data_IF_696819134548
#
_entry.id   IF_696819134548
#
_cell.length_a   1.000
_cell.length_b   1.000
_cell.length_c   1.000
_cell.angle_alpha   90.00
_cell.angle_beta   90.00
_cell.angle_gamma   90.00
#
_symmetry.space_group_name_H-M   'P 1'
#
loop_
_entity.id
_entity.type
_entity.pdbx_description
1 polymer ?
#
# COMPACT_ATOMS: atom_id res chain seq x y z
N UNK A 1 9.41 -5.71 -8.91
CA UNK A 1 8.33 -4.74 -9.65
C UNK A 1 7.33 -3.94 -8.50
N UNK A 2 7.52 -2.45 -9.12
CA UNK A 2 7.55 -1.32 -8.35
C UNK A 2 5.96 -1.43 -8.09
N UNK A 3 6.18 -0.65 -7.23
CA UNK A 3 4.79 0.30 -6.65
C UNK A 3 3.67 0.97 -7.07
N UNK A 4 2.47 0.53 -5.83
CA UNK A 4 2.21 2.08 -5.27
C UNK A 4 1.59 1.87 -3.99
N UNK A 5 2.12 2.63 -3.06
CA UNK A 5 1.67 3.50 -1.57
C UNK A 5 0.74 4.96 -1.96
N UNK A 6 -0.18 5.16 -1.85
CA UNK A 6 -0.80 6.10 -1.00
C UNK A 6 -2.17 6.44 -0.11
N UNK A 7 -1.65 5.97 1.10
CA UNK A 7 -3.48 6.14 1.74
C UNK A 7 -2.70 7.71 2.43
N UNK A 8 -4.05 8.66 3.06
CA UNK A 8 -4.67 8.21 3.68
C UNK A 8 -5.98 9.14 3.48
N UNK A 9 -7.02 8.53 3.93
CA UNK A 9 -8.44 9.03 3.75
C UNK A 9 -8.98 9.35 5.52
N UNK A 10 -9.42 10.28 6.22
CA UNK A 10 -10.45 10.82 7.00
C UNK A 10 -9.93 11.63 8.28
N UNK A 11 -9.49 12.91 8.43
CA UNK A 11 -10.42 13.63 9.39
C UNK A 11 -11.70 14.28 9.00
N UNK A 12 -12.18 14.22 9.81
CA UNK A 12 -14.17 14.46 10.05
C UNK A 12 -14.07 16.10 10.75
N UNK A 13 -14.70 16.51 10.39
CA UNK A 13 -15.24 18.17 11.09
C UNK A 13 -16.29 18.45 10.77
N UNK A 14 -17.34 18.72 12.17
CA UNK A 14 -19.06 18.70 11.75
C UNK A 14 -18.77 20.59 11.33
N UNK A 15 -20.24 20.41 11.06
CA UNK A 15 -20.92 22.15 10.73
C UNK A 15 -20.99 23.28 11.26
N UNK A 16 -20.76 24.19 11.18
CA UNK A 16 -21.33 25.35 11.95
C UNK A 16 -22.19 26.75 11.14
N UNK A 17 -23.13 27.59 11.41
CA UNK A 17 -23.16 28.32 10.61
C UNK A 17 -22.68 30.08 11.33
N UNK A 18 -22.59 30.86 10.55
CA UNK A 18 -22.75 31.94 11.02
C UNK A 18 -22.57 33.11 9.46
N UNK A 19 -23.40 34.00 9.35
CA UNK A 19 -23.41 35.55 8.32
C UNK A 19 -22.17 36.71 8.32
N UNK A 20 -22.35 36.87 7.19
CA UNK A 20 -21.85 38.67 7.11
C UNK A 20 -20.67 39.27 6.63
N UNK A 21 -20.04 39.78 5.60
CA UNK A 21 -20.37 40.73 5.42
C UNK A 21 -20.05 41.18 4.00
N UNK A 22 -20.59 42.09 3.45
CA UNK A 22 -20.48 42.67 2.17
C UNK A 22 -19.12 43.96 1.51
N UNK A 23 -18.60 43.77 0.22
CA UNK A 23 -18.33 44.65 -0.53
C UNK A 23 -18.40 44.67 -1.91
N UNK A 24 -19.28 46.12 -1.93
CA UNK A 24 -20.22 46.09 -3.69
C UNK A 24 -19.05 46.89 -4.50
N UNK A 25 -19.09 46.27 -5.79
CA UNK A 25 -18.39 46.82 -6.69
C UNK A 25 -19.86 46.52 -8.24
N UNK A 26 -20.00 47.55 -8.54
CA UNK A 26 -20.82 48.13 -10.15
C UNK A 26 -20.23 48.00 -11.21
N UNK A 27 -20.38 47.34 -12.41
CA UNK A 27 -20.50 47.67 -13.40
C UNK A 27 -20.99 46.64 -14.52
N UNK A 28 -21.97 46.21 -14.91
CA UNK A 28 -22.31 47.41 -15.94
C UNK A 28 -22.35 46.88 -17.83
N UNK A 29 -22.95 46.39 -18.18
CA UNK A 29 -23.05 45.74 -19.73
C UNK A 29 -23.14 44.26 -20.29
N UNK A 30 -24.66 44.12 -21.36
CA UNK A 30 -24.67 43.08 -21.75
C UNK A 30 -24.31 42.65 -22.73
N UNK A 31 -23.83 41.33 -23.28
CA UNK A 31 -23.56 41.01 -24.68
C UNK A 31 -23.30 39.65 -24.86
N UNK A 32 -24.15 38.47 -25.44
CA UNK A 32 -24.05 37.67 -26.04
C UNK A 32 -22.94 36.97 -26.42
N UNK A 33 -22.63 35.25 -25.79
CA UNK A 33 -22.35 34.47 -26.72
C UNK A 33 -21.90 33.19 -25.95
N UNK A 34 -22.75 32.30 -26.41
CA UNK A 34 -22.32 30.68 -26.14
C UNK A 34 -21.22 30.30 -25.37
N UNK A 35 -21.10 30.50 -23.60
CA UNK A 35 -19.75 29.00 -23.24
C UNK A 35 -21.28 27.80 -23.47
N UNK A 36 -20.51 27.39 -24.30
CA UNK A 36 -20.89 25.46 -24.43
C UNK A 36 -19.61 25.18 -23.38
N UNK A 37 -20.59 24.85 -22.15
CA UNK A 37 -19.82 24.36 -21.10
C UNK A 37 -19.48 22.82 -21.74
N UNK A 38 -18.04 22.90 -22.63
CA UNK A 38 -17.26 21.31 -22.41
C UNK A 38 -17.59 20.59 -21.12
N UNK A 39 -18.95 20.39 -20.87
CA UNK A 39 -18.53 19.21 -18.92
C UNK A 39 -18.23 18.29 -19.86
N UNK A 40 -17.09 17.99 -19.36
CA UNK A 40 -16.64 16.80 -19.56
C UNK A 40 -17.01 15.52 -19.47
N UNK A 41 -17.29 14.88 -20.17
CA UNK A 41 -18.41 13.61 -19.67
C UNK A 41 -17.66 12.30 -18.99
N UNK A 42 -17.68 12.33 -17.98
CA UNK A 42 -17.04 11.01 -17.25
C UNK A 42 -18.46 10.02 -17.10
N UNK A 43 -18.52 8.89 -18.10
CA UNK A 43 -19.20 8.33 -18.15
C UNK A 43 -19.18 7.46 -16.91
N UNK A 44 -19.99 7.60 -15.77
CA UNK A 44 -20.14 7.06 -14.20
C UNK A 44 -20.75 5.90 -14.32
N UNK A 45 -19.72 4.16 -14.85
CA UNK A 45 -20.61 3.08 -14.86
C UNK A 45 -20.34 2.26 -13.61
N UNK A 46 -21.40 2.29 -13.12
CA UNK A 46 -21.38 1.21 -11.56
C UNK A 46 -21.87 -0.31 -12.24
N UNK A 47 -20.74 -1.46 -11.50
CA UNK A 47 -20.66 -2.67 -11.56
C UNK A 47 -21.27 -2.92 -10.32
N UNK A 48 -23.15 -3.48 -10.83
CA UNK A 48 -22.79 -4.45 -9.39
C UNK A 48 -21.99 -5.48 -9.03
N UNK A 49 -21.62 -5.98 -7.86
CA UNK A 49 -20.91 -7.24 -7.33
C UNK A 49 -21.68 -8.54 -7.80
N UNK A 50 -20.73 -9.11 -7.97
CA UNK A 50 -21.28 -10.37 -8.85
C UNK A 50 -21.02 -11.40 -7.68
N UNK A 51 -20.39 -11.37 -6.22
CA UNK A 51 -20.59 -12.10 -4.95
C UNK A 51 -20.42 -11.06 -4.22
N UNK A 52 -21.18 -11.50 -3.00
CA UNK A 52 -21.00 -10.82 -1.83
C UNK A 52 -19.86 -10.56 -0.49
N UNK A 53 -19.22 -9.12 -0.82
CA UNK A 53 -18.27 -9.16 -0.11
C UNK A 53 -18.47 -9.78 1.64
N UNK A 54 -17.21 -10.60 1.44
CA UNK A 54 -17.07 -11.50 3.04
C UNK A 54 -17.60 -10.56 4.20
N UNK A 55 -17.35 -10.95 5.94
CA UNK A 55 -16.89 -9.96 6.33
C UNK A 55 -15.64 -9.74 7.01
N UNK A 56 -15.36 -8.88 7.70
CA UNK A 56 -14.21 -8.46 7.32
C UNK A 56 -13.58 -9.13 8.71
N UNK A 57 -12.57 -9.64 8.22
CA UNK A 57 -11.63 -10.62 9.47
C UNK A 57 -10.33 -10.05 9.74
N UNK A 58 -10.02 -10.16 10.74
CA UNK A 58 -8.83 -9.42 11.57
C UNK A 58 -7.28 -10.62 10.63
N UNK A 59 -6.26 -9.38 10.10
CA UNK A 59 -5.20 -10.04 9.68
C UNK A 59 -4.52 -10.40 10.52
N UNK A 60 -4.50 -11.73 10.70
CA UNK A 60 -3.04 -12.51 11.43
C UNK A 60 -1.93 -13.15 10.46
N UNK A 61 -0.51 -12.32 10.60
CA UNK A 61 0.54 -12.19 10.33
C UNK A 61 1.29 -13.14 10.45
N UNK A 62 0.97 -13.81 11.18
CA UNK A 62 1.88 -15.21 12.05
C UNK A 62 3.68 -14.83 12.67
N UNK A 63 3.41 -13.50 12.99
CA UNK A 63 4.40 -13.18 13.26
C UNK A 63 4.72 -12.24 14.75
N UNK A 64 3.07 -12.69 15.35
CA UNK A 64 3.17 -11.90 16.62
C UNK A 64 3.57 -12.32 17.77
N UNK A 65 3.94 -13.68 17.82
CA UNK A 65 4.54 -14.19 18.86
C UNK A 65 6.35 -14.12 18.95
N UNK A 66 6.77 -13.26 17.88
CA UNK A 66 7.76 -13.50 17.74
C UNK A 66 8.58 -11.96 17.79
N UNK A 67 10.42 -11.78 18.25
CA UNK A 67 10.66 -10.67 18.32
C UNK A 67 11.60 -10.17 17.36
N UNK A 68 11.17 -8.52 16.84
CA UNK A 68 12.25 -8.09 15.59
C UNK A 68 13.65 -8.18 16.24
N UNK A 69 14.67 -8.88 16.07
CA UNK A 69 15.90 -8.47 15.92
C UNK A 69 16.60 -7.63 15.29
N UNK A 70 16.57 -7.56 13.50
CA UNK A 70 16.78 -6.68 12.14
C UNK A 70 15.33 -6.71 11.60
N UNK A 71 15.70 -5.38 11.00
CA UNK A 71 14.88 -4.98 9.80
C UNK A 71 16.06 -4.05 9.11
N UNK A 72 15.75 -4.19 7.85
CA UNK A 72 16.41 -3.62 6.40
C UNK A 72 15.63 -3.67 4.98
N UNK A 73 15.66 -2.73 4.69
CA UNK A 73 15.42 -2.38 2.86
C UNK A 73 16.04 -3.28 2.03
N UNK A 74 15.70 -4.26 1.71
CA UNK A 74 16.24 -4.85 0.92
C UNK A 74 15.89 -5.97 -0.59
N UNK A 75 16.33 -6.17 -1.67
CA UNK A 75 15.83 -6.44 -2.82
C UNK A 75 16.71 -7.56 -3.12
N UNK A 76 15.63 -8.81 -3.14
CA UNK A 76 15.52 -10.55 -2.91
C UNK A 76 15.89 -10.77 -4.26
N UNK A 77 17.03 -11.50 -4.73
CA UNK A 77 17.22 -12.12 -5.81
C UNK A 77 17.01 -14.04 -5.91
N UNK A 78 16.40 -14.64 -6.56
CA UNK A 78 16.89 -15.70 -6.80
C UNK A 78 17.64 -16.07 -8.31
N UNK A 79 19.20 -16.82 -7.92
CA UNK A 79 19.46 -17.44 -9.25
C UNK A 79 18.83 -18.69 -9.34
N UNK A 80 18.95 -18.22 -10.74
CA UNK A 80 18.23 -19.44 -11.79
C UNK A 80 19.44 -20.45 -12.73
N UNK A 81 19.76 -21.79 -12.19
CA UNK A 81 20.82 -22.67 -12.38
C UNK A 81 20.62 -22.99 -13.81
N UNK A 82 19.69 -23.05 -14.77
CA UNK A 82 19.23 -22.84 -15.90
C UNK A 82 20.12 -21.86 -17.28
N UNK A 83 19.34 -20.54 -16.59
CA UNK A 83 19.83 -19.45 -17.62
C UNK A 83 20.90 -18.57 -16.98
N UNK A 84 21.40 -19.30 -16.10
CA UNK A 84 22.56 -18.85 -14.80
C UNK A 84 22.60 -17.43 -14.84
N UNK A 85 21.37 -17.22 -14.72
CA UNK A 85 20.94 -15.47 -14.44
C UNK A 85 19.99 -15.26 -13.07
N UNK A 86 20.56 -14.12 -12.65
CA UNK A 86 19.45 -13.55 -11.34
C UNK A 86 18.33 -13.13 -11.34
N UNK A 87 17.39 -13.54 -10.99
CA UNK A 87 15.61 -13.15 -11.33
C UNK A 87 15.57 -12.15 -9.82
N UNK A 88 14.79 -10.92 -9.97
CA UNK A 88 14.27 -10.30 -9.01
C UNK A 88 12.97 -11.08 -8.12
N UNK A 89 13.03 -11.61 -6.91
CA UNK A 89 12.32 -12.12 -6.34
C UNK A 89 11.45 -11.14 -5.46
N UNK A 90 12.11 -9.80 -4.91
CA UNK A 90 11.10 -9.07 -4.45
C UNK A 90 11.64 -7.74 -3.72
N UNK A 91 11.28 -6.62 -3.76
CA UNK A 91 11.50 -5.64 -3.06
C UNK A 91 10.97 -5.38 -1.78
N UNK A 92 11.50 -5.28 -0.63
CA UNK A 92 10.33 -5.04 0.82
C UNK A 92 11.42 -4.83 2.10
N UNK A 93 10.63 -5.29 3.16
CA UNK A 93 11.61 -5.11 4.53
C UNK A 93 11.71 -6.58 4.81
N UNK A 94 13.65 -6.67 5.02
CA UNK A 94 13.56 -7.95 5.44
C UNK A 94 14.10 -8.12 7.00
N UNK A 95 13.22 -9.03 7.70
CA UNK A 95 12.99 -8.88 9.20
C UNK A 95 14.27 -10.00 9.76
N UNK A 96 14.82 -10.13 10.52
CA UNK A 96 15.07 -11.16 11.15
C UNK A 96 14.19 -11.50 12.37
N UNK A 97 13.92 -12.74 12.77
CA UNK A 97 12.66 -12.81 13.85
C UNK A 97 13.23 -14.14 14.62
N UNK A 98 13.36 -13.94 15.83
CA UNK A 98 13.81 -14.30 17.20
C UNK A 98 12.13 -15.05 18.06
N UNK A 99 12.31 -16.40 18.22
CA UNK A 99 11.02 -16.98 18.62
C UNK A 99 11.41 -17.15 20.02
N UNK A 100 10.76 -16.72 21.02
CA UNK A 100 11.48 -16.34 22.07
C UNK A 100 11.46 -17.55 22.64
N UNK A 101 10.55 -18.51 22.70
CA UNK A 101 10.31 -19.52 23.38
C UNK A 101 11.55 -21.13 23.03
N UNK A 102 11.41 -20.68 21.60
CA UNK A 102 12.57 -21.93 21.17
C UNK A 102 13.96 -21.06 20.64
N UNK A 103 13.69 -20.03 21.13
CA UNK A 103 15.34 -19.39 20.47
C UNK A 103 16.07 -19.20 19.08
N UNK A 104 14.89 -20.21 18.20
CA UNK A 104 14.90 -20.37 16.81
C UNK A 104 14.89 -19.08 15.89
N UNK A 105 15.60 -18.50 14.77
CA UNK A 105 15.86 -17.49 14.24
C UNK A 105 15.23 -17.70 12.87
N UNK A 106 14.18 -17.30 12.44
CA UNK A 106 13.69 -16.92 10.94
C UNK A 106 13.64 -15.47 10.32
N UNK A 107 14.08 -15.73 8.49
CA UNK A 107 14.43 -14.65 7.90
C UNK A 107 13.14 -14.69 7.64
N UNK A 108 12.03 -13.70 7.45
CA UNK A 108 11.24 -13.00 6.96
C UNK A 108 10.80 -11.69 6.16
N UNK A 109 10.62 -11.75 4.71
CA UNK A 109 10.51 -10.78 3.38
C UNK A 109 8.82 -10.52 3.03
N UNK A 110 8.70 -9.80 3.06
CA UNK A 110 7.28 -9.02 2.00
C UNK A 110 7.57 -7.97 1.39
N UNK A 111 6.79 -8.22 0.21
CA UNK A 111 6.75 -7.10 -0.90
C UNK A 111 6.16 -5.83 -0.48
N UNK A 112 7.06 -4.97 -1.20
CA UNK A 112 6.48 -3.43 -0.53
C UNK A 112 4.73 -3.61 -1.82
N UNK A 113 3.36 -2.94 -1.52
CA UNK A 113 2.15 -3.15 -1.96
C UNK A 113 1.40 -4.60 -1.89
N UNK A 114 1.92 -5.58 -2.15
CA UNK A 114 1.28 -6.37 -2.28
C UNK A 114 1.58 -7.55 -1.52
N UNK A 115 2.32 -7.34 -0.42
CA UNK A 115 2.27 -7.48 1.16
C UNK A 115 2.50 -9.07 0.68
N UNK A 116 2.85 -9.91 0.02
CA UNK A 116 2.97 -11.47 -0.23
C UNK A 116 4.34 -11.25 0.16
N UNK A 117 4.68 -12.77 0.54
CA UNK A 117 5.76 -13.69 1.12
C UNK A 117 6.67 -13.58 0.31
N UNK A 118 8.25 -13.32 0.15
CA UNK A 118 8.61 -13.54 -1.22
C UNK A 118 10.09 -14.02 -0.37
N UNK A 119 10.73 -14.46 0.65
CA UNK A 119 11.11 -15.16 2.03
C UNK A 119 10.45 -15.64 2.95
N UNK A 120 10.28 -16.76 3.48
CA UNK A 120 10.20 -17.19 4.84
C UNK A 120 11.13 -18.74 4.96
N UNK A 121 12.47 -18.40 5.61
CA UNK A 121 13.05 -19.92 6.40
C UNK A 121 13.95 -19.67 7.70
N UNK A 122 13.68 -20.64 7.83
CA UNK A 122 14.93 -20.56 9.36
C UNK A 122 16.11 -20.23 8.66
N UNK A 123 17.23 -19.44 9.83
CA UNK A 123 18.59 -19.80 9.79
C UNK A 123 19.08 -20.72 10.19
N UNK A 124 19.89 -21.82 9.40
CA UNK A 124 20.52 -22.63 10.48
C UNK A 124 22.22 -22.41 9.84
N UNK A 125 22.91 -23.12 10.89
CA UNK A 125 24.21 -22.98 11.12
C UNK A 125 25.19 -22.97 10.09
N UNK A 126 24.58 -23.96 9.20
CA UNK A 126 25.02 -24.15 7.82
C UNK A 126 24.96 -23.03 6.72
N UNK A 127 24.23 -22.14 6.98
CA UNK A 127 24.01 -20.89 6.15
C UNK A 127 25.29 -20.01 6.09
N UNK A 128 25.95 -19.82 5.21
CA UNK A 128 26.96 -18.87 4.88
C UNK A 128 26.50 -17.76 3.68
N UNK A 129 27.02 -16.53 4.59
CA UNK A 129 26.81 -15.34 3.53
C UNK A 129 28.06 -14.65 2.89
N UNK A 130 28.46 -14.89 2.03
CA UNK A 130 29.65 -14.15 1.10
C UNK A 130 29.19 -13.07 1.03
#
# INVERSE_FOLDING_TARGET
MQRLWQWPLRLAVAADQSKGDSTKHKDGGEGDAERGADEEYEPDVHFAPVVPLPELVDVVTGEEDEQVVFVARAKLFRFIKETKENKERGVGDLKILRNPKTNAHRVVMRREQVHKVCANFAILPSIELN
#
